data_IF_267611559301
#
_entry.id   IF_267611559301
#
_cell.length_a   1.000
_cell.length_b   1.000
_cell.length_c   1.000
_cell.angle_alpha   90.00
_cell.angle_beta   90.00
_cell.angle_gamma   90.00
#
_symmetry.space_group_name_H-M   'P 1'
#
loop_
_entity.id
_entity.type
_entity.pdbx_description
1 polymer ?
#
# COMPACT_ATOMS: atom_id res chain seq x y z
N UNK A 1 3.24 4.43 -18.05
CA UNK A 1 1.95 5.24 -18.12
C UNK A 1 1.26 4.88 -17.44
N UNK A 2 -0.09 5.83 -16.21
CA UNK A 2 -0.98 5.09 -15.80
C UNK A 2 -2.36 5.97 -16.50
N UNK A 3 -3.43 5.51 -16.66
CA UNK A 3 -4.52 6.02 -17.26
C UNK A 3 -5.74 6.10 -16.35
N UNK A 4 -6.40 7.20 -16.22
CA UNK A 4 -7.30 7.80 -15.58
C UNK A 4 -8.54 8.10 -16.20
N UNK A 5 -9.78 8.27 -15.59
CA UNK A 5 -10.86 8.85 -16.28
C UNK A 5 -10.81 10.17 -16.63
N UNK A 6 -10.73 10.61 -17.79
CA UNK A 6 -11.14 12.03 -18.52
C UNK A 6 -12.57 12.38 -18.19
N UNK A 7 -12.59 13.77 -18.04
CA UNK A 7 -13.71 14.74 -17.64
C UNK A 7 -14.82 14.75 -19.25
N UNK A 8 -13.72 14.21 -20.44
CA UNK A 8 -14.31 13.93 -21.60
C UNK A 8 -14.89 12.93 -21.93
N UNK A 9 -14.78 11.37 -21.15
CA UNK A 9 -15.19 10.43 -21.31
C UNK A 9 -14.01 9.56 -21.80
N UNK A 10 -12.81 9.73 -22.23
CA UNK A 10 -11.83 9.26 -22.85
C UNK A 10 -10.74 9.19 -21.70
N UNK A 11 -10.28 7.97 -21.71
CA UNK A 11 -8.81 7.82 -20.77
C UNK A 11 -8.38 8.73 -20.84
N UNK A 12 -7.33 9.33 -20.06
CA UNK A 12 -5.63 10.36 -19.86
C UNK A 12 -4.48 9.62 -19.65
N UNK A 13 -3.62 9.37 -20.56
CA UNK A 13 -2.53 8.14 -20.27
C UNK A 13 -1.41 9.49 -19.37
N UNK A 14 -1.19 9.06 -18.27
CA UNK A 14 -0.41 10.32 -17.20
C UNK A 14 0.95 9.66 -17.20
N UNK A 15 2.08 10.12 -17.91
CA UNK A 15 3.50 9.63 -18.40
C UNK A 15 4.03 9.96 -16.79
N UNK A 16 4.68 9.00 -16.13
CA UNK A 16 5.78 9.11 -15.02
C UNK A 16 7.23 8.92 -15.64
N UNK A 17 8.10 9.68 -15.47
CA UNK A 17 9.36 9.49 -16.25
C UNK A 17 10.23 8.79 -15.13
N UNK A 18 10.96 8.42 -15.48
CA UNK A 18 12.23 7.15 -14.49
C UNK A 18 12.66 8.37 -13.28
N UNK A 19 13.28 9.20 -13.71
CA UNK A 19 13.75 10.14 -12.80
C UNK A 19 12.72 10.44 -11.49
N UNK A 20 11.25 10.81 -11.37
CA UNK A 20 10.70 10.91 -10.71
C UNK A 20 9.69 9.84 -9.88
N UNK A 21 9.97 8.47 -10.65
CA UNK A 21 9.80 7.24 -9.73
C UNK A 21 10.81 7.75 -8.94
N UNK A 22 12.50 7.32 -9.77
CA UNK A 22 13.22 7.30 -8.09
C UNK A 22 13.66 7.91 -7.38
N UNK A 23 13.24 9.69 -7.81
CA UNK A 23 12.70 10.57 -5.96
C UNK A 23 11.61 9.99 -5.42
N UNK A 24 10.72 9.37 -6.09
CA UNK A 24 10.00 8.89 -4.68
C UNK A 24 10.47 7.43 -3.97
N UNK A 25 10.98 6.41 -5.03
CA UNK A 25 11.68 5.49 -4.42
C UNK A 25 12.78 5.93 -3.02
N UNK A 26 13.79 7.02 -3.38
CA UNK A 26 14.57 7.28 -2.32
C UNK A 26 14.10 7.72 -0.91
N UNK A 27 13.11 8.58 -1.53
CA UNK A 27 12.50 9.56 -0.15
C UNK A 27 11.45 8.58 0.52
N UNK A 28 10.92 7.52 -0.01
CA UNK A 28 9.84 6.06 0.60
C UNK A 28 10.87 5.18 1.54
N UNK A 29 12.17 5.12 0.91
CA UNK A 29 13.32 4.21 1.39
C UNK A 29 13.82 5.01 2.78
N UNK A 30 14.10 5.81 2.77
CA UNK A 30 14.78 6.99 3.56
C UNK A 30 13.69 7.19 4.61
N UNK A 31 12.39 7.97 4.09
CA UNK A 31 11.54 8.04 5.61
C UNK A 31 10.84 6.86 6.50
N UNK A 32 10.51 5.87 5.35
CA UNK A 32 9.97 4.95 5.93
C UNK A 32 11.11 3.36 6.66
N UNK A 33 12.57 4.04 6.26
CA UNK A 33 13.59 3.18 6.84
C UNK A 33 13.87 1.53 6.28
N UNK A 34 13.02 1.30 4.88
CA UNK A 34 12.68 0.34 4.65
C UNK A 34 14.20 -0.85 3.91
N UNK A 35 14.49 -1.88 4.23
CA UNK A 35 15.53 -2.77 4.26
C UNK A 35 15.04 -4.02 3.70
N UNK A 36 16.16 -4.81 3.45
CA UNK A 36 16.13 -6.21 2.70
C UNK A 36 15.20 -6.90 3.77
N UNK A 37 15.18 -6.72 5.16
CA UNK A 37 14.39 -7.47 6.22
C UNK A 37 12.99 -7.55 6.25
N UNK A 38 12.01 -6.02 5.57
CA UNK A 38 11.25 -6.08 5.53
C UNK A 38 9.99 -6.52 3.95
N UNK A 39 8.99 -6.81 4.86
CA UNK A 39 7.66 -7.74 4.19
C UNK A 39 6.65 -6.94 3.73
N UNK A 40 6.62 -6.52 2.37
CA UNK A 40 5.57 -5.58 2.07
C UNK A 40 4.59 -6.42 1.44
N UNK A 41 3.33 -5.32 1.06
CA UNK A 41 2.26 -5.98 0.41
C UNK A 41 2.45 -5.56 -1.11
N UNK A 42 1.21 -6.03 -2.01
CA UNK A 42 1.18 -5.62 -3.20
C UNK A 42 -0.58 -5.50 -3.07
N UNK A 43 -1.51 -4.73 -2.50
CA UNK A 43 -2.82 -4.83 -2.30
C UNK A 43 -3.35 -3.94 -3.24
N UNK A 44 -2.99 -2.78 -4.27
CA UNK A 44 -3.05 -2.04 -4.94
C UNK A 44 -3.80 -2.65 -6.70
N UNK A 45 -5.36 -2.82 -7.22
CA UNK A 45 -4.87 -3.08 -8.73
C UNK A 45 -3.53 -2.36 -9.40
N UNK A 46 -2.82 -2.94 -10.12
CA UNK A 46 -1.68 -3.05 -10.95
C UNK A 46 -1.60 -2.00 -11.98
N UNK A 47 -2.76 -1.33 -12.40
CA UNK A 47 -3.64 -0.19 -12.93
C UNK A 47 -3.80 1.04 -12.32
N UNK A 48 -3.58 1.00 -11.06
CA UNK A 48 -3.05 2.19 -10.21
C UNK A 48 -2.15 2.62 -10.12
N UNK A 49 -1.65 3.91 -9.38
CA UNK A 49 -0.21 4.72 -9.50
C UNK A 49 0.15 4.13 -8.02
N UNK A 50 -1.00 3.84 -7.01
CA UNK A 50 0.07 3.17 -5.71
C UNK A 50 0.59 2.13 -5.68
N UNK A 51 0.54 1.05 -7.01
CA UNK A 51 1.13 -0.09 -7.51
C UNK A 51 2.47 0.39 -7.41
N UNK A 52 2.43 1.50 -7.78
CA UNK A 52 4.21 2.34 -8.65
C UNK A 52 4.66 2.26 -6.66
N UNK A 53 3.95 2.69 -5.29
CA UNK A 53 4.56 3.23 -4.14
C UNK A 53 4.46 1.58 -3.38
N UNK A 54 3.90 0.42 -3.69
CA UNK A 54 3.80 -0.86 -3.18
C UNK A 54 4.92 -2.04 -3.66
N UNK A 55 5.02 -1.44 -5.14
CA UNK A 55 6.18 -2.25 -5.46
C UNK A 55 7.47 -2.03 -5.40
N UNK A 56 7.81 -0.63 -6.21
CA UNK A 56 9.24 -0.14 -6.03
C UNK A 56 10.26 0.15 -4.83
N UNK A 57 9.91 0.89 -4.23
CA UNK A 57 10.42 1.03 -2.70
C UNK A 57 10.93 0.17 -2.16
N UNK A 58 10.29 -1.44 -2.11
CA UNK A 58 10.57 -2.33 -1.52
C UNK A 58 11.64 -2.98 -2.04
N UNK A 59 11.08 -3.59 -3.78
CA UNK A 59 12.57 -3.97 -4.57
C UNK A 59 13.46 -3.82 -4.71
N UNK A 60 13.65 -2.18 -4.92
CA UNK A 60 14.91 -1.71 -5.33
C UNK A 60 15.80 -1.69 -3.89
N UNK A 61 14.98 -1.89 -2.23
CA UNK A 61 15.90 -2.25 -1.11
C UNK A 61 15.82 -3.78 -1.20
N UNK A 62 15.35 -4.39 -1.93
CA UNK A 62 16.37 -6.20 -1.40
C UNK A 62 15.00 -6.81 -0.41
N UNK A 63 13.74 -5.56 -0.10
CA UNK A 63 12.65 -6.46 0.48
C UNK A 63 11.84 -7.35 -0.21
N UNK A 64 10.99 -8.39 0.58
CA UNK A 64 9.98 -9.29 0.14
C UNK A 64 8.75 -8.30 -0.27
N UNK A 65 7.90 -8.65 -1.17
CA UNK A 65 6.88 -8.43 -1.62
C UNK A 65 5.62 -9.28 -1.82
N UNK A 66 4.61 -9.43 -1.40
CA UNK A 66 3.29 -10.11 -0.85
C UNK A 66 2.21 -9.93 -1.29
N UNK A 67 1.18 -10.76 -2.45
CA UNK A 67 0.75 -10.53 -3.39
C UNK A 67 -0.18 -10.94 -2.44
N UNK A 68 -1.70 -9.39 -3.21
CA UNK A 68 -2.93 -9.96 -2.15
C UNK A 68 -3.49 -10.71 -3.35
N UNK A 69 -4.82 -11.27 -2.83
CA UNK A 69 -6.12 -12.48 -3.44
C UNK A 69 -6.74 -11.04 -3.72
N UNK A 70 -7.96 -10.88 -4.64
CA UNK A 70 -9.08 -10.27 -4.67
C UNK A 70 -9.75 -10.01 -2.99
N UNK A 71 -10.25 -11.48 -2.55
CA UNK A 71 -10.60 -11.80 -1.20
C UNK A 71 -10.23 -10.65 -0.26
N UNK A 72 -8.88 -10.78 0.31
CA UNK A 72 -8.18 -9.86 0.88
C UNK A 72 -8.24 -8.37 0.51
N UNK A 73 -8.66 -8.01 -0.74
CA UNK A 73 -8.57 -6.49 -0.82
C UNK A 73 -10.24 -6.21 -0.15
N UNK A 74 -10.95 -7.07 -0.69
CA UNK A 74 -12.73 -6.54 0.10
C UNK A 74 -13.23 -6.64 1.24
N UNK A 75 -12.22 -7.84 1.65
CA UNK A 75 -12.51 -8.73 3.29
C UNK A 75 -11.66 -7.74 4.20
N UNK A 76 -11.53 -6.52 4.78
CA UNK A 76 -11.16 -6.54 6.19
C UNK A 76 -10.43 -7.38 7.01
N UNK A 77 -10.98 -8.29 7.60
CA UNK A 77 -11.15 -9.35 8.63
C UNK A 77 -10.08 -10.33 7.94
N UNK A 78 -10.40 -10.82 6.59
CA UNK A 78 -9.02 -11.94 5.65
C UNK A 78 -7.93 -11.14 5.97
N UNK A 79 -7.81 -9.81 5.10
CA UNK A 79 -6.62 -8.84 5.09
C UNK A 79 -5.90 -8.73 6.66
N UNK A 80 -6.46 -8.71 7.56
CA UNK A 80 -5.99 -8.22 8.94
C UNK A 80 -4.78 -9.03 9.29
N UNK A 81 -5.84 -10.92 9.33
CA UNK A 81 -5.05 -12.09 9.45
C UNK A 81 -4.25 -12.46 8.33
N UNK A 82 -4.53 -12.23 7.44
CA UNK A 82 -3.76 -12.43 6.54
C UNK A 82 -2.14 -11.39 6.60
N UNK A 83 -2.08 -10.27 6.92
CA UNK A 83 -1.16 -9.26 7.57
C UNK A 83 -0.44 -9.74 8.78
N UNK A 84 -1.19 -10.45 9.93
CA UNK A 84 -0.55 -10.70 10.59
C UNK A 84 0.47 -12.27 10.32
N UNK A 85 -0.48 -13.16 9.67
CA UNK A 85 0.16 -14.58 9.52
C UNK A 85 1.48 -14.43 8.47
N UNK A 86 1.33 -13.96 7.71
CA UNK A 86 1.97 -13.49 6.58
C UNK A 86 3.37 -12.86 7.55
N UNK A 87 3.29 -12.06 8.59
CA UNK A 87 3.92 -11.10 9.41
C UNK A 87 4.60 -9.55 8.43
N UNK A 88 3.38 -9.10 8.00
CA UNK A 88 3.84 -8.05 7.11
C UNK A 88 4.22 -7.07 7.98
N UNK A 89 5.95 -6.18 7.88
CA UNK A 89 6.21 -5.15 8.12
C UNK A 89 5.37 -3.85 7.65
N UNK A 90 5.10 -3.66 6.13
CA UNK A 90 4.75 -2.49 5.42
C UNK A 90 3.69 -2.64 4.72
N UNK A 91 2.99 -1.69 4.86
CA UNK A 91 1.25 -2.32 4.05
C UNK A 91 0.92 -0.62 3.54
N UNK A 92 0.10 -1.09 2.47
CA UNK A 92 -0.94 -0.12 1.97
C UNK A 92 -1.98 -0.42 2.42
N UNK A 93 -2.94 0.48 2.24
CA UNK A 93 -4.39 0.10 2.38
C UNK A 93 -5.64 1.44 1.76
N UNK A 94 -6.59 1.18 0.42
CA UNK A 94 -6.74 2.48 0.46
C UNK A 94 -7.85 3.23 1.77
N UNK A 95 -8.62 4.06 1.49
CA UNK A 95 -9.04 4.87 2.99
C UNK A 95 -10.46 3.97 3.51
N UNK A 96 -11.20 3.57 2.79
CA UNK A 96 -11.75 3.09 2.86
C UNK A 96 -12.04 1.95 3.66
N UNK A 97 -10.60 1.00 3.03
CA UNK A 97 -10.32 0.06 3.24
C UNK A 97 -9.88 -0.05 5.23
N UNK A 98 -8.53 0.84 4.92
CA UNK A 98 -7.91 1.29 6.50
C UNK A 98 -9.13 1.55 7.35
N UNK A 99 -10.03 2.14 7.35
CA UNK A 99 -10.91 2.56 8.49
C UNK A 99 -11.64 1.13 8.90
N UNK A 100 -12.29 0.68 7.96
CA UNK A 100 -12.59 -0.63 8.34
C UNK A 100 -11.73 -1.70 9.35
N UNK A 101 -10.29 -1.77 8.43
CA UNK A 101 -9.57 -2.77 9.58
C UNK A 101 -9.42 -1.44 11.25
N UNK A 102 -8.88 -0.40 10.66
CA UNK A 102 -9.09 0.40 12.28
C UNK A 102 -10.23 -0.15 13.46
N UNK A 103 -11.32 -0.78 13.13
CA UNK A 103 -12.35 -1.25 13.70
C UNK A 103 -12.30 -2.33 14.48
N UNK A 104 -11.35 -3.47 14.31
CA UNK A 104 -11.19 -4.98 14.23
C UNK A 104 -10.18 -4.99 15.29
N UNK A 105 -10.46 -5.73 16.34
CA UNK A 105 -9.32 -6.55 17.28
C UNK A 105 -8.61 -6.50 16.52
N UNK A 106 -7.06 -6.32 16.86
CA UNK A 106 -5.66 -6.76 16.36
C UNK A 106 -4.80 -7.31 18.00
N UNK A 107 -4.02 -7.96 17.82
CA UNK A 107 -2.98 -8.36 19.05
C UNK A 107 -2.40 -7.64 19.38
N UNK A 108 -2.27 -7.07 20.24
CA UNK A 108 -1.05 -6.54 21.25
C UNK A 108 0.37 -5.73 20.61
N UNK A 109 0.80 -7.25 19.61
CA UNK A 109 1.63 -7.78 19.05
C UNK A 109 1.70 -7.85 17.89
N UNK A 110 2.47 -6.87 16.75
CA UNK A 110 2.66 -7.52 15.43
C UNK A 110 3.47 -6.90 14.83
N UNK A 111 3.99 -7.79 13.84
CA UNK A 111 5.42 -6.94 13.00
C UNK A 111 4.92 -5.87 12.18
N UNK A 112 3.89 -5.58 11.74
CA UNK A 112 3.30 -4.82 11.27
C UNK A 112 3.61 -3.27 11.83
N UNK A 113 4.61 -2.66 11.31
CA UNK A 113 5.22 -0.97 11.60
C UNK A 113 4.41 0.21 10.92
N UNK A 114 3.75 0.26 9.78
CA UNK A 114 2.76 0.80 9.36
C UNK A 114 1.93 0.80 8.12
N UNK A 115 0.46 1.09 8.18
CA UNK A 115 -0.06 1.17 7.33
C UNK A 115 -0.15 2.60 6.37
N UNK A 116 -0.05 2.56 5.05
CA UNK A 116 -0.20 4.13 4.06
C UNK A 116 -1.33 4.21 3.67
N UNK A 117 -2.13 4.93 3.87
CA UNK A 117 -3.07 5.22 3.09
C UNK A 117 -3.50 6.40 1.84
N UNK A 118 -4.64 6.48 1.44
CA UNK A 118 -4.98 7.43 0.44
C UNK A 118 -6.12 7.10 -0.54
N UNK A 119 -6.02 8.05 -1.48
CA UNK A 119 -7.35 7.38 -2.36
C UNK A 119 -8.94 8.53 -1.94
N UNK A 120 -8.86 8.36 -0.71
CA UNK A 120 -10.18 8.98 -0.16
C UNK A 120 -10.14 9.97 0.72
N UNK A 121 -11.31 10.91 1.10
CA UNK A 121 -10.97 11.39 2.29
C UNK A 121 -11.25 10.55 3.84
N UNK A 122 -9.99 10.78 4.69
CA UNK A 122 -9.45 10.12 6.07
C UNK A 122 -10.91 10.44 7.36
N UNK A 123 -11.77 9.77 7.64
CA UNK A 123 -12.55 10.28 8.65
C UNK A 123 -12.54 9.63 9.89
N UNK A 124 -11.58 8.39 9.78
CA UNK A 124 -11.58 7.74 10.95
C UNK A 124 -9.77 7.81 11.25
N UNK A 125 -9.63 7.91 12.52
CA UNK A 125 -8.15 8.32 13.04
C UNK A 125 -7.77 6.99 13.76
N UNK A 126 -6.68 6.85 14.16
CA UNK A 126 -6.79 5.61 15.05
C UNK A 126 -6.66 6.12 16.59
N UNK A 127 -7.61 5.67 17.49
CA UNK A 127 -6.95 6.20 18.75
C UNK A 127 -6.19 6.12 19.48
N UNK A 128 -5.51 7.32 20.01
CA UNK A 128 -4.03 7.92 20.40
C UNK A 128 -3.78 7.32 21.40
#
# INVERSE_FOLDING_TARGET
IVYTSGSTGKPKGVMVEYRSLMNMVSWHQEVYRISAEDRATQIAGVAFDSAVQEIWPYLTAGAALYLSTEELRINPEALRDWLIDSRITASFAPTPILERLLKLSWPDKTDLRFIITGGDQLTQYPSN
#
